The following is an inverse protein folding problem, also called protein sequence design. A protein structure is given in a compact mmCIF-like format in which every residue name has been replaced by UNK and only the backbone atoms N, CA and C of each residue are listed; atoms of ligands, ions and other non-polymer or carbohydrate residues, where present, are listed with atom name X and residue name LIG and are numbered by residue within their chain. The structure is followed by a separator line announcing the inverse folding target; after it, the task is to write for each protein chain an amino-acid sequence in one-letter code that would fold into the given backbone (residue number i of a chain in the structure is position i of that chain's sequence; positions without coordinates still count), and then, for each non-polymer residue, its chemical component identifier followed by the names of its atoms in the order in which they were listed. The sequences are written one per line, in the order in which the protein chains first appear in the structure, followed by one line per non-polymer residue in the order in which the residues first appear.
data_IF_362460793473
#
_entry.id   IF_362460793473
#
_cell.length_a   1.000
_cell.length_b   1.000
_cell.length_c   1.000
_cell.angle_alpha   90.00
_cell.angle_beta   90.00
_cell.angle_gamma   90.00
#
_symmetry.space_group_name_H-M   'P 1'
#
loop_
_entity.id
_entity.type
_entity.pdbx_description
1 polymer ?
#
# COMPACT_ATOMS: atom_id res chain seq x y z
N UNK A 1 -14.74 17.56 -5.04
CA UNK A 1 -13.79 17.95 -4.07
C UNK A 1 -14.19 18.55 -2.61
N UNK A 2 -13.35 17.81 -2.01
CA UNK A 2 -14.22 18.64 -0.53
C UNK A 2 -13.17 19.63 0.15
N UNK A 3 -13.37 20.67 0.15
CA UNK A 3 -12.26 22.06 0.28
C UNK A 3 -12.29 21.67 2.00
N UNK A 4 -12.82 22.02 3.01
CA UNK A 4 -12.83 21.84 4.07
C UNK A 4 -11.72 21.09 4.54
N UNK A 5 -11.86 19.61 4.11
CA UNK A 5 -11.10 18.78 4.17
C UNK A 5 -9.25 18.83 3.65
N UNK A 6 -9.71 19.61 2.14
CA UNK A 6 -8.42 19.85 2.05
C UNK A 6 -7.26 21.01 2.54
N UNK A 7 -8.35 21.78 3.15
CA UNK A 7 -7.80 22.76 4.26
C UNK A 7 -6.97 22.49 5.24
N UNK A 8 -8.03 21.07 6.28
CA UNK A 8 -7.69 20.92 7.35
C UNK A 8 -6.25 19.85 7.31
N UNK A 9 -6.04 19.01 6.11
CA UNK A 9 -5.03 18.24 5.65
C UNK A 9 -3.56 19.01 5.39
N UNK A 10 -3.81 20.28 5.07
CA UNK A 10 -2.58 20.86 4.33
C UNK A 10 -2.24 21.69 6.21
N UNK A 11 -3.23 21.95 6.94
CA UNK A 11 -2.72 22.64 8.16
C UNK A 11 -2.02 21.56 9.25
N UNK A 12 -2.92 19.95 9.40
CA UNK A 12 -2.05 19.33 9.95
C UNK A 12 -0.76 18.21 9.40
N UNK A 13 -0.66 18.70 8.50
CA UNK A 13 0.61 18.03 7.67
C UNK A 13 1.61 18.73 7.81
N UNK A 14 1.75 20.33 8.09
CA UNK A 14 2.57 20.88 8.60
C UNK A 14 2.81 22.12 9.90
N UNK A 15 2.95 20.91 10.50
CA UNK A 15 2.67 21.46 12.52
C UNK A 15 1.53 22.09 12.93
N UNK A 16 0.73 22.05 11.65
CA UNK A 16 -0.61 22.78 12.64
C UNK A 16 -0.81 24.55 12.21
N UNK A 17 0.31 24.74 11.48
CA UNK A 17 0.68 25.94 11.17
C UNK A 17 0.27 27.07 10.39
N UNK A 18 -0.27 28.02 10.51
CA UNK A 18 -1.14 28.78 9.08
C UNK A 18 -0.52 30.37 8.80
N UNK A 19 -0.56 31.08 7.90
CA UNK A 19 -0.20 32.25 7.80
C UNK A 19 -1.22 33.09 7.54
N UNK A 20 -2.40 32.71 6.59
CA UNK A 20 -3.49 32.94 6.43
C UNK A 20 -4.50 33.71 7.68
N UNK A 21 -4.74 35.16 7.97
CA UNK A 21 -5.28 35.98 9.10
C UNK A 21 -6.08 35.63 9.41
N UNK A 22 -7.11 34.63 8.18
CA UNK A 22 -8.85 34.47 8.85
C UNK A 22 -8.97 32.96 9.35
N UNK A 23 -7.66 32.44 9.48
CA UNK A 23 -7.41 31.35 10.79
C UNK A 23 -6.61 31.45 12.08
N UNK A 24 -5.92 32.62 12.23
CA UNK A 24 -5.44 33.35 12.87
C UNK A 24 -6.21 33.87 14.10
N UNK A 25 -5.67 33.78 15.48
CA UNK A 25 -6.72 34.17 16.61
C UNK A 25 -5.94 35.52 17.13
N UNK A 26 -4.95 35.79 16.77
CA UNK A 26 -4.11 37.08 17.18
C UNK A 26 -4.33 38.08 15.62
N UNK A 27 -3.84 39.48 15.62
CA UNK A 27 -3.46 39.87 14.33
C UNK A 27 -2.16 39.70 13.99
N UNK A 28 -2.03 39.70 12.66
CA UNK A 28 -0.99 39.36 12.35
C UNK A 28 -0.03 40.56 12.49
N UNK A 29 1.86 40.26 13.03
CA UNK A 29 2.74 41.31 13.37
C UNK A 29 3.38 41.65 12.17
N UNK A 30 3.06 41.21 11.35
CA UNK A 30 3.80 41.05 9.88
C UNK A 30 4.15 39.95 9.08
N UNK A 31 4.70 40.11 7.66
CA UNK A 31 5.20 38.92 7.05
C UNK A 31 5.82 37.82 7.11
N UNK A 32 6.21 37.74 8.38
CA UNK A 32 6.73 36.51 8.83
C UNK A 32 6.38 35.65 9.87
N UNK A 33 5.39 36.59 10.02
CA UNK A 33 4.39 36.01 11.18
C UNK A 33 3.71 34.77 10.90
N UNK A 34 3.31 33.91 12.09
CA UNK A 34 2.24 32.75 11.87
C UNK A 34 1.74 32.38 13.07
N UNK A 35 1.20 31.69 13.15
CA UNK A 35 0.36 31.05 14.08
C UNK A 35 0.23 29.49 14.17
N UNK A 36 0.44 28.52 14.90
CA UNK A 36 0.23 27.48 15.41
C UNK A 36 -1.49 26.89 15.90
N UNK A 37 -2.33 26.86 15.51
CA UNK A 37 -3.50 26.84 15.40
C UNK A 37 -4.14 25.48 16.00
N UNK A 38 -3.43 24.87 15.55
CA UNK A 38 -3.94 23.12 15.84
C UNK A 38 -2.36 22.14 16.45
N UNK A 39 -2.79 21.18 16.82
CA UNK A 39 -1.00 20.53 17.04
C UNK A 39 -1.41 19.27 15.80
N UNK A 40 -0.50 19.83 15.14
CA UNK A 40 0.14 18.87 13.51
C UNK A 40 0.74 17.94 13.63
N UNK A 41 1.46 17.71 12.58
CA UNK A 41 2.32 16.56 12.30
C UNK A 41 3.60 17.18 11.25
N UNK A 42 4.61 16.38 11.18
CA UNK A 42 5.60 16.80 9.73
C UNK A 42 5.72 15.86 9.04
N UNK A 43 4.02 15.72 8.06
CA UNK A 43 4.20 15.44 6.90
C UNK A 43 4.46 15.38 5.68
N UNK A 44 5.11 17.07 5.41
CA UNK A 44 5.40 17.22 4.22
C UNK A 44 5.98 16.47 3.59
N UNK A 45 5.87 16.18 2.15
CA UNK A 45 6.80 16.14 0.90
C UNK A 45 7.76 16.47 0.49
N UNK A 46 9.15 16.37 0.25
CA UNK A 46 10.61 17.19 -0.10
C UNK A 46 9.87 17.76 -1.85
N UNK A 47 10.42 18.55 -2.48
CA UNK A 47 10.14 19.03 -4.07
C UNK A 47 11.05 18.17 -4.74
N UNK A 48 12.24 17.34 -3.82
CA UNK A 48 12.76 16.51 -4.70
C UNK A 48 12.17 15.11 -4.73
N UNK A 49 11.29 14.87 -3.73
CA UNK A 49 10.19 13.80 -3.97
C UNK A 49 8.84 13.76 -4.91
N UNK A 50 8.55 15.55 -4.48
CA UNK A 50 7.60 16.02 -5.66
C UNK A 50 7.95 15.86 -7.17
N UNK A 51 9.00 16.10 -7.40
CA UNK A 51 10.12 16.20 -9.03
C UNK A 51 10.01 14.95 -9.56
N UNK A 52 10.18 14.14 -8.53
CA UNK A 52 10.40 12.49 -9.11
C UNK A 52 9.18 11.58 -9.13
N UNK A 53 7.83 12.10 -8.12
CA UNK A 53 6.40 11.66 -8.88
C UNK A 53 5.97 12.44 -9.35
N UNK A 54 6.47 13.54 -10.21
CA UNK A 54 5.71 14.03 -11.30
C UNK A 54 5.96 13.61 -12.68
N UNK A 55 7.73 13.21 -12.33
CA UNK A 55 8.21 12.63 -13.05
C UNK A 55 7.71 11.03 -13.60
N UNK A 56 7.66 10.74 -12.66
CA UNK A 56 6.67 8.88 -12.56
C UNK A 56 5.13 8.51 -13.25
N UNK A 57 4.73 10.07 -12.94
CA UNK A 57 2.92 10.27 -13.13
C UNK A 57 3.32 10.18 -14.78
N UNK A 58 3.86 11.01 -15.49
CA UNK A 58 4.17 11.39 -16.93
C UNK A 58 4.24 9.64 -17.83
N UNK A 59 4.82 8.74 -16.60
CA UNK A 59 5.00 7.04 -17.54
C UNK A 59 3.78 5.97 -16.66
N UNK A 60 3.10 6.49 -16.05
CA UNK A 60 2.24 5.91 -15.21
C UNK A 60 1.87 4.79 -16.12
N UNK A 61 0.98 5.18 -17.45
CA UNK A 61 0.32 4.30 -18.30
C UNK A 61 1.74 3.11 -19.25
N UNK A 62 2.35 3.61 -18.97
CA UNK A 62 3.40 2.42 -19.64
C UNK A 62 3.72 1.47 -18.75
N UNK A 63 4.01 1.96 -17.38
CA UNK A 63 4.23 1.05 -16.21
C UNK A 63 3.15 0.04 -16.00
N UNK A 64 2.23 1.01 -16.15
CA UNK A 64 0.70 -0.60 -15.63
C UNK A 64 0.70 -1.66 -16.64
N UNK A 65 0.92 -0.76 -18.02
CA UNK A 65 0.81 -1.72 -18.93
C UNK A 65 1.44 -2.57 -19.16
N UNK A 66 3.21 -2.47 -19.19
CA UNK A 66 4.00 -3.32 -18.99
C UNK A 66 3.98 -4.48 -18.07
N UNK A 67 3.08 -4.12 -16.80
CA UNK A 67 2.80 -4.79 -16.11
C UNK A 67 1.80 -6.06 -16.44
N UNK A 68 0.91 -5.66 -16.64
CA UNK A 68 -0.45 -6.47 -17.41
C UNK A 68 0.48 -7.36 -18.65
N UNK A 69 1.57 -6.98 -19.50
CA UNK A 69 1.95 -7.75 -20.47
C UNK A 69 2.63 -9.14 -19.69
N UNK A 70 3.17 -8.55 -18.40
CA UNK A 70 4.28 -9.64 -17.28
C UNK A 70 3.34 -10.84 -16.94
N UNK A 71 2.03 -10.06 -16.57
CA UNK A 71 1.09 -10.99 -16.12
C UNK A 71 0.42 -11.68 -16.64
N UNK A 72 0.13 -11.69 -17.94
CA UNK A 72 -0.68 -12.42 -18.62
C UNK A 72 0.46 -13.63 -18.94
N UNK A 73 1.88 -13.10 -19.54
CA UNK A 73 3.04 -14.66 -19.57
C UNK A 73 2.81 -15.12 -18.04
N UNK A 74 2.76 -14.69 -17.19
CA UNK A 74 2.52 -15.27 -15.50
C UNK A 74 1.43 -16.45 -15.83
N UNK A 75 0.28 -15.82 -15.98
CA UNK A 75 -1.12 -16.47 -16.32
C UNK A 75 -1.07 -17.47 -17.27
N UNK A 76 -0.47 -17.40 -18.48
CA UNK A 76 -0.15 -18.57 -20.04
C UNK A 76 0.59 -19.88 -18.69
N UNK A 77 1.64 -19.34 -18.07
CA UNK A 77 2.44 -20.25 -17.91
C UNK A 77 2.41 -20.99 -16.29
N UNK A 78 1.62 -20.69 -15.62
CA UNK A 78 1.40 -21.14 -14.39
C UNK A 78 0.19 -21.83 -14.14
N UNK A 79 -1.07 -21.79 -15.25
CA UNK A 79 -2.43 -22.13 -15.29
C UNK A 79 -2.06 -23.60 -14.86
N UNK A 80 -1.41 -24.38 -15.26
CA UNK A 80 -1.41 -26.02 -15.19
C UNK A 80 -0.67 -26.22 -14.04
N UNK A 81 0.08 -25.52 -12.94
CA UNK A 81 0.28 -25.69 -11.75
C UNK A 81 -0.51 -25.75 -10.64
N UNK A 82 -0.75 -26.56 -9.78
CA UNK A 82 -1.74 -26.49 -8.30
C UNK A 82 -1.67 -25.19 -7.65
N UNK A 83 -1.89 -24.11 -8.09
CA UNK A 83 -1.94 -22.95 -7.52
C UNK A 83 -3.43 -22.04 -8.07
N UNK A 84 -3.79 -20.53 -7.42
CA UNK A 84 -4.49 -20.08 -8.42
C UNK A 84 -3.60 -18.60 -8.54
N UNK A 85 -4.04 -18.15 -9.85
CA UNK A 85 -3.51 -16.88 -10.29
C UNK A 85 -4.51 -15.57 -9.91
N UNK A 86 -3.48 -14.76 -9.94
CA UNK A 86 -4.26 -13.60 -9.26
C UNK A 86 -5.69 -13.09 -10.01
N UNK A 87 -6.62 -13.21 -9.43
CA UNK A 87 -7.87 -12.67 -9.87
C UNK A 87 -8.15 -10.93 -10.09
N UNK A 88 -9.02 -10.31 -11.61
CA UNK A 88 -9.07 -8.68 -11.58
C UNK A 88 -10.37 -8.80 -11.76
N UNK A 89 -11.39 -8.17 -10.88
CA UNK A 89 -12.96 -8.17 -10.83
C UNK A 89 -12.80 -7.52 -12.48
N UNK A 90 -14.37 -7.95 -13.01
CA UNK A 90 -14.56 -6.78 -13.64
C UNK A 90 -14.74 -5.22 -13.93
N UNK A 91 -15.08 -4.49 -14.68
CA UNK A 91 -15.15 -3.23 -14.88
C UNK A 91 -13.90 -2.46 -13.61
N UNK A 92 -12.60 -3.42 -13.57
CA UNK A 92 -11.52 -2.55 -12.53
C UNK A 92 -10.42 -3.07 -14.01
N UNK A 93 -9.16 -2.07 -13.28
CA UNK A 93 -8.05 -2.30 -13.92
C UNK A 93 -6.86 -2.17 -12.87
N UNK A 94 -6.17 -3.42 -12.17
CA UNK A 94 -5.31 -3.48 -11.69
C UNK A 94 -3.72 -2.41 -11.41
N UNK A 95 -3.29 -1.67 -10.89
CA UNK A 95 -2.02 -1.62 -11.29
C UNK A 95 -0.92 -2.70 -10.89
N UNK A 96 -1.53 -3.78 -10.99
CA UNK A 96 -0.56 -4.98 -10.53
C UNK A 96 0.84 -5.14 -10.24
N UNK A 97 0.71 -4.17 -8.76
CA UNK A 97 2.09 -4.04 -8.16
C UNK A 97 2.22 -5.41 -7.87
N UNK A 98 1.78 -6.44 -7.18
CA UNK A 98 2.22 -7.64 -6.84
C UNK A 98 1.12 -8.75 -7.92
N UNK A 99 1.99 -9.59 -8.50
CA UNK A 99 1.66 -10.63 -8.53
C UNK A 99 1.26 -12.00 -7.71
N UNK A 100 0.22 -12.01 -6.82
CA UNK A 100 0.05 -12.86 -6.24
C UNK A 100 -0.76 -14.38 -6.43
N UNK A 101 0.23 -15.12 -5.88
CA UNK A 101 -0.20 -16.32 -6.42
C UNK A 101 -0.72 -17.12 -4.80
N UNK A 102 -2.09 -17.88 -5.16
CA UNK A 102 -2.09 -19.33 -3.66
C UNK A 102 -1.87 -19.88 -3.99
N UNK A 103 -1.00 -20.76 -3.29
CA UNK A 103 -1.30 -22.55 -3.50
C UNK A 103 -1.87 -23.42 -2.96
N UNK A 104 -2.11 -24.13 -3.66
CA UNK A 104 -3.42 -25.13 -3.03
C UNK A 104 -2.59 -26.77 -2.66
N UNK A 105 -1.78 -25.98 -1.58
CA UNK A 105 -0.82 -27.13 -0.74
C UNK A 105 -1.53 -28.72 -0.35
N UNK A 106 -3.09 -28.83 -0.61
CA UNK A 106 -3.41 -30.00 -0.77
C UNK A 106 -3.56 -31.28 -1.78
N UNK A 107 -3.02 -30.35 -2.79
CA UNK A 107 -2.84 -31.12 -3.78
C UNK A 107 -1.18 -31.21 -4.21
N UNK A 108 -0.24 -30.88 -3.53
CA UNK A 108 1.37 -30.65 -3.14
C UNK A 108 1.95 -31.72 -2.30
N UNK A 109 2.95 -31.92 -2.49
CA UNK A 109 4.02 -32.52 -1.99
C UNK A 109 4.77 -31.83 -1.11
N UNK A 110 4.91 -30.63 -1.30
CA UNK A 110 5.51 -29.15 -0.75
C UNK A 110 5.14 -28.75 0.08
N UNK A 111 5.31 -28.10 1.46
CA UNK A 111 4.70 -26.43 1.79
C UNK A 111 5.39 -25.75 1.68
N UNK A 112 4.20 -24.49 1.29
CA UNK A 112 4.63 -22.86 1.26
C UNK A 112 6.07 -22.43 2.00
N UNK A 113 6.63 -23.05 2.87
CA UNK A 113 7.76 -22.35 3.39
C UNK A 113 8.81 -23.09 2.72
N UNK A 114 8.76 -24.84 2.43
CA UNK A 114 10.29 -24.86 1.59
C UNK A 114 9.74 -24.65 -0.19
N UNK A 115 9.06 -24.39 -1.07
CA UNK A 115 8.71 -23.82 -2.09
C UNK A 115 9.07 -22.38 -1.75
N UNK A 116 9.47 -21.56 -0.71
CA UNK A 116 9.43 -19.97 -0.85
C UNK A 116 11.16 -20.33 -0.57
N UNK A 117 11.48 -21.17 0.02
CA UNK A 117 13.44 -21.28 0.13
C UNK A 117 13.81 -21.85 -1.20
N UNK A 118 13.04 -22.99 -1.95
CA UNK A 118 13.26 -23.30 -3.10
C UNK A 118 13.59 -22.32 -4.26
N UNK A 119 12.61 -21.37 -4.19
CA UNK A 119 12.72 -20.31 -5.08
C UNK A 119 13.51 -19.48 -5.08
N UNK A 120 13.97 -18.95 -3.43
CA UNK A 120 15.18 -18.04 -2.85
C UNK A 120 16.28 -18.41 -3.33
N UNK A 121 16.98 -20.40 -2.79
CA UNK A 121 18.05 -20.80 -3.42
C UNK A 121 18.33 -21.00 -5.07
N UNK A 122 17.50 -20.60 -5.76
CA UNK A 122 17.28 -20.58 -7.12
C UNK A 122 17.62 -19.21 -7.52
N UNK A 123 17.57 -18.28 -6.99
CA UNK A 123 17.71 -16.88 -7.03
C UNK A 123 16.58 -16.00 -7.60
N UNK A 124 15.13 -16.66 -6.94
CA UNK A 124 14.31 -16.22 -7.73
C UNK A 124 13.53 -15.56 -6.22
N UNK A 125 13.62 -14.07 -6.12
CA UNK A 125 12.82 -13.14 -5.44
C UNK A 125 11.15 -13.48 -5.07
N UNK A 126 10.59 -14.03 -4.26
CA UNK A 126 9.60 -14.41 -3.79
C UNK A 126 9.35 -13.68 -2.22
N UNK A 127 7.70 -13.47 -2.18
CA UNK A 127 7.56 -12.99 -0.45
C UNK A 127 6.21 -13.06 -0.47
N UNK A 128 5.78 -13.35 0.98
CA UNK A 128 4.09 -13.58 1.64
C UNK A 128 3.40 -12.17 1.48
N UNK A 129 2.24 -11.75 1.24
CA UNK A 129 1.43 -10.69 1.82
C UNK A 129 0.15 -11.30 2.26
N UNK A 130 -0.47 -10.63 3.31
CA UNK A 130 0.55 -10.85 4.37
C UNK A 130 -0.25 -11.38 5.72
N UNK A 131 1.24 -12.07 6.46
CA UNK A 131 0.68 -12.36 7.46
C UNK A 131 -0.86 -11.81 8.37
N UNK A 132 -2.02 -11.94 8.51
CA UNK A 132 -3.31 -11.94 9.25
C UNK A 132 -3.24 -10.56 10.48
N UNK A 133 -3.39 -9.83 10.31
CA UNK A 133 -2.95 -8.62 10.88
C UNK A 133 -3.25 -8.71 12.50
N UNK A 134 -4.66 -9.35 12.76
CA UNK A 134 -5.31 -9.83 13.98
C UNK A 134 -4.56 -10.66 14.62
N UNK A 135 -3.78 -11.32 13.98
CA UNK A 135 -2.88 -12.46 14.69
C UNK A 135 -1.71 -12.13 14.84
N UNK A 136 -0.98 -10.79 14.88
CA UNK A 136 0.14 -10.17 15.01
C UNK A 136 0.07 -9.94 16.66
N UNK A 137 1.55 -9.60 17.21
CA UNK A 137 1.23 -9.73 19.00
C UNK A 137 0.57 -8.04 19.88
N UNK A 138 0.68 -7.19 18.19
CA UNK A 138 0.32 -5.90 18.89
C UNK A 138 -1.03 -5.90 19.20
N UNK A 139 -1.96 -6.99 17.97
CA UNK A 139 -3.31 -6.76 18.16
C UNK A 139 -3.42 -7.76 18.79
N UNK A 140 -3.44 -8.71 19.55
CA UNK A 140 -3.60 -10.13 20.32
C UNK A 140 -3.72 -9.13 21.51
N UNK A 141 -2.83 -8.12 21.74
CA UNK A 141 -3.08 -7.43 23.47
C UNK A 141 -3.97 -6.62 23.21
N UNK A 142 -4.88 -6.02 21.92
CA UNK A 142 -6.33 -5.32 21.74
C UNK A 142 -7.25 -5.93 21.77
N UNK A 143 -7.22 -7.51 21.98
CA UNK A 143 -8.43 -8.57 22.38
C UNK A 143 -8.21 -9.26 21.04
N UNK A 144 -7.57 -9.32 19.98
CA UNK A 144 -7.69 -9.73 19.12
C UNK A 144 -7.37 -11.41 18.89
N UNK A 145 -8.16 -12.50 18.06
CA UNK A 145 -7.79 -13.94 18.64
C UNK A 145 -7.80 -14.87 17.10
N UNK A 146 -6.84 -15.73 17.05
CA UNK A 146 -6.88 -16.37 15.96
C UNK A 146 -8.47 -16.99 15.96
N UNK A 147 -8.89 -17.77 14.33
CA UNK A 147 -10.57 -17.70 14.52
C UNK A 147 -11.50 -16.63 13.99
N UNK A 148 -11.00 -15.02 14.45
CA UNK A 148 -11.75 -13.95 14.52
C UNK A 148 -11.62 -13.53 12.96
N UNK A 149 -11.00 -13.93 11.69
CA UNK A 149 -11.59 -13.75 10.83
C UNK A 149 -11.03 -15.12 9.99
N UNK A 150 -11.71 -15.92 9.81
CA UNK A 150 -11.34 -17.20 9.03
C UNK A 150 -10.77 -17.10 7.84
N UNK A 151 -11.26 -16.48 7.11
CA UNK A 151 -10.69 -16.20 5.43
C UNK A 151 -9.41 -15.65 5.50
N UNK A 152 -9.40 -14.49 6.26
CA UNK A 152 -8.25 -13.68 6.65
C UNK A 152 -6.95 -15.03 6.82
N UNK A 153 -7.00 -15.83 7.78
CA UNK A 153 -6.00 -16.99 7.92
C UNK A 153 -6.11 -17.71 6.99
N UNK A 154 -7.33 -18.57 6.11
CA UNK A 154 -6.96 -19.47 5.03
C UNK A 154 -6.35 -18.94 4.04
N UNK A 155 -6.42 -17.38 3.70
CA UNK A 155 -6.05 -16.63 2.54
C UNK A 155 -4.51 -16.69 2.99
N UNK A 156 -3.92 -17.07 4.44
CA UNK A 156 -2.31 -17.17 4.58
C UNK A 156 -1.89 -18.69 4.25
#
# INVERSE_FOLDING_TARGET
DNEDLAKKIDLLRSHGVTRNPEFMTKPSEGPWYYQQVELGYNYRMTELQAALGVTQLTRLETFVAKRHEIAKKYNELLKDLPLITPYQLPETYSGLHLYVIRLKLDELSKGRKEIFEILREKGIGVNVHYIPVHTQPYYQQLGFKQGDFPEAEAYY
#
